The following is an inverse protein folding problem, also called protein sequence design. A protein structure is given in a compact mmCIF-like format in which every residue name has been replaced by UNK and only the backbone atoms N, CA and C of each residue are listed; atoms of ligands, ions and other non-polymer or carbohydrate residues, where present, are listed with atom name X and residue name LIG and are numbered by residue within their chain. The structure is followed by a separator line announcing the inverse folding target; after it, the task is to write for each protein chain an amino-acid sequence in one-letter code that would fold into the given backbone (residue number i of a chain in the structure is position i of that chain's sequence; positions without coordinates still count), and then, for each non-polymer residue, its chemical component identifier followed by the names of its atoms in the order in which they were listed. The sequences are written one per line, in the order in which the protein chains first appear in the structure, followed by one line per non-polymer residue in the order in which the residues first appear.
data_IF_110756319625
#
_entry.id   IF_110756319625
#
_cell.length_a   1.000
_cell.length_b   1.000
_cell.length_c   1.000
_cell.angle_alpha   90.00
_cell.angle_beta   90.00
_cell.angle_gamma   90.00
#
_symmetry.space_group_name_H-M   'P 1'
#
loop_
_entity.id
_entity.type
_entity.pdbx_description
1 polymer ?
#
# COMPACT_ATOMS: atom_id res chain seq x y z
N UNK A 1 0.35 -18.05 -46.02
CA UNK A 1 1.10 -18.31 -44.99
C UNK A 1 0.72 -17.22 -44.40
N UNK A 2 1.07 -16.87 -43.20
CA UNK A 2 0.99 -16.12 -42.01
C UNK A 2 2.23 -15.22 -41.79
N UNK A 3 2.80 -13.93 -41.64
CA UNK A 3 4.23 -13.65 -41.79
C UNK A 3 4.21 -13.59 -40.22
N UNK A 4 5.06 -13.30 -39.50
CA UNK A 4 5.17 -13.59 -38.02
C UNK A 4 5.06 -12.00 -37.80
N UNK A 5 5.19 -10.69 -39.00
CA UNK A 5 4.87 -9.40 -38.49
C UNK A 5 3.60 -9.43 -38.69
N UNK A 6 2.58 -10.08 -38.65
CA UNK A 6 0.87 -9.84 -38.85
C UNK A 6 0.48 -10.65 -37.68
N UNK A 7 1.66 -11.26 -36.71
CA UNK A 7 1.43 -11.87 -35.55
C UNK A 7 1.65 -10.73 -34.30
N UNK A 8 2.39 -9.90 -34.34
CA UNK A 8 3.36 -9.26 -33.12
C UNK A 8 3.14 -7.66 -33.43
N UNK A 9 1.93 -6.97 -32.92
CA UNK A 9 1.94 -5.73 -33.11
C UNK A 9 2.75 -4.66 -32.39
N UNK A 10 3.54 -4.19 -33.73
CA UNK A 10 4.99 -3.01 -33.04
C UNK A 10 4.82 -1.65 -32.74
N UNK A 11 4.62 -1.50 -31.99
CA UNK A 11 4.14 0.26 -31.56
C UNK A 11 5.28 1.18 -32.58
N UNK A 12 4.84 2.38 -33.56
CA UNK A 12 5.37 2.82 -34.39
C UNK A 12 6.60 3.39 -33.29
N UNK A 13 6.36 3.76 -32.13
CA UNK A 13 7.33 4.32 -31.28
C UNK A 13 7.28 3.89 -30.06
N UNK A 14 8.54 3.74 -28.99
CA UNK A 14 8.18 3.34 -27.91
C UNK A 14 9.28 3.95 -26.61
N UNK A 15 8.58 4.94 -25.84
CA UNK A 15 9.76 5.46 -24.34
C UNK A 15 9.93 4.94 -23.68
N UNK A 16 11.01 5.21 -22.95
CA UNK A 16 11.18 4.57 -21.46
C UNK A 16 10.11 4.20 -20.76
N UNK A 17 9.76 5.24 -20.40
CA UNK A 17 8.87 5.26 -19.69
C UNK A 17 7.44 4.23 -19.77
N UNK A 18 7.22 4.14 -21.17
CA UNK A 18 6.20 2.65 -21.57
C UNK A 18 6.14 1.14 -21.04
N UNK A 19 7.44 1.02 -20.24
CA UNK A 19 7.90 -0.29 -19.85
C UNK A 19 8.25 0.16 -18.18
N UNK A 20 8.10 1.30 -17.89
CA UNK A 20 8.09 1.53 -16.32
C UNK A 20 6.38 1.66 -15.87
N UNK A 21 6.37 0.45 -15.15
CA UNK A 21 4.97 0.72 -14.55
C UNK A 21 5.19 1.41 -13.41
N UNK A 22 4.44 2.46 -12.80
CA UNK A 22 4.44 3.69 -11.90
C UNK A 22 3.33 3.30 -11.01
N UNK A 23 3.45 2.07 -9.50
CA UNK A 23 2.12 1.77 -8.99
C UNK A 23 1.47 2.52 -8.63
N UNK A 24 2.06 3.75 -8.03
CA UNK A 24 1.22 4.82 -7.18
C UNK A 24 0.15 6.11 -8.10
N UNK A 25 0.64 5.53 -9.52
CA UNK A 25 -0.09 6.39 -11.15
C UNK A 25 -0.66 5.44 -11.42
N UNK A 26 -0.31 4.20 -11.73
CA UNK A 26 -1.30 3.18 -12.90
C UNK A 26 -2.11 2.73 -12.09
N UNK A 27 -2.61 2.04 -10.70
CA UNK A 27 -3.67 1.51 -10.70
C UNK A 27 -4.82 2.30 -10.81
N UNK A 28 -5.17 3.08 -11.15
CA UNK A 28 -6.07 3.75 -11.45
C UNK A 28 -6.46 3.76 -12.80
N UNK A 29 -5.30 2.87 -13.91
CA UNK A 29 -5.83 2.48 -14.69
C UNK A 29 -5.70 1.24 -15.22
N UNK A 30 -6.71 0.19 -14.69
CA UNK A 30 -6.54 -1.34 -14.74
C UNK A 30 -6.28 -1.77 -16.19
N UNK A 31 -6.45 -1.15 -16.99
CA UNK A 31 -6.52 -1.52 -18.32
C UNK A 31 -5.26 -1.68 -18.81
N UNK A 32 -4.84 -0.30 -18.25
CA UNK A 32 -3.28 -0.31 -18.88
C UNK A 32 -2.20 -1.58 -17.99
N UNK A 33 -2.42 -1.72 -16.57
CA UNK A 33 -2.34 -2.53 -15.63
C UNK A 33 -2.48 -4.13 -16.12
N UNK A 34 -3.64 -4.60 -16.37
CA UNK A 34 -3.59 -5.71 -17.13
C UNK A 34 -3.60 -6.09 -18.42
N UNK A 35 -3.69 -5.28 -19.48
CA UNK A 35 -3.34 -5.71 -20.89
C UNK A 35 -2.71 -6.26 -21.37
N UNK A 36 -1.28 -6.37 -20.51
CA UNK A 36 -0.31 -7.10 -21.04
C UNK A 36 0.26 -8.01 -19.62
N UNK A 37 -0.42 -8.27 -18.63
CA UNK A 37 0.36 -9.22 -17.67
C UNK A 37 -0.35 -10.22 -18.10
N UNK A 38 0.96 -10.96 -17.95
CA UNK A 38 1.18 -12.65 -18.42
C UNK A 38 1.42 -13.35 -17.07
N UNK A 39 0.86 -14.51 -16.83
CA UNK A 39 0.49 -14.89 -15.27
C UNK A 39 1.16 -16.63 -15.85
N UNK A 40 2.20 -16.35 -15.29
CA UNK A 40 2.97 -17.93 -15.51
C UNK A 40 2.93 -19.22 -14.22
N UNK A 41 3.09 -19.51 -14.07
CA UNK A 41 2.37 -20.95 -13.19
C UNK A 41 3.16 -20.73 -11.67
N UNK A 42 4.43 -20.17 -11.98
CA UNK A 42 5.78 -19.46 -10.75
C UNK A 42 4.94 -18.09 -10.11
N UNK A 43 3.80 -17.38 -10.96
CA UNK A 43 3.48 -16.31 -10.58
C UNK A 43 1.87 -16.51 -10.02
N UNK A 44 1.28 -17.68 -9.79
CA UNK A 44 -0.01 -17.78 -9.56
C UNK A 44 0.57 -18.44 -8.57
N UNK A 45 1.99 -19.27 -7.81
CA UNK A 45 2.31 -19.67 -6.47
C UNK A 45 2.57 -18.09 -6.04
N UNK A 46 3.16 -17.32 -6.49
CA UNK A 46 3.74 -15.77 -5.87
C UNK A 46 2.52 -14.99 -5.53
N UNK A 47 1.44 -14.96 -6.26
CA UNK A 47 -0.02 -14.42 -5.60
C UNK A 47 -0.73 -15.33 -4.18
N UNK A 48 -0.81 -16.77 -4.50
CA UNK A 48 -1.52 -17.54 -3.51
C UNK A 48 -0.57 -17.13 -2.19
N UNK A 49 1.08 -17.76 -2.15
CA UNK A 49 1.96 -16.97 -0.90
C UNK A 49 1.42 -15.40 -0.47
N UNK A 50 1.34 -14.53 -1.50
CA UNK A 50 0.74 -12.96 -1.00
C UNK A 50 -0.68 -13.12 0.01
N UNK A 51 -1.63 -13.84 -0.82
CA UNK A 51 -2.66 -13.73 -0.35
C UNK A 51 -2.85 -14.09 0.91
N UNK A 52 -2.03 -15.92 1.01
CA UNK A 52 -2.44 -16.67 2.15
C UNK A 52 -1.39 -15.18 3.23
N UNK A 53 -0.34 -15.16 3.22
CA UNK A 53 0.24 -13.48 3.78
C UNK A 53 -0.60 -12.71 4.32
N UNK A 54 -1.45 -12.17 3.43
CA UNK A 54 -2.36 -11.23 3.92
C UNK A 54 -3.66 -11.42 4.77
N UNK A 55 -4.02 -12.89 4.23
CA UNK A 55 -5.09 -13.52 5.24
C UNK A 55 -4.75 -14.14 6.43
N UNK A 56 -3.86 -14.29 6.32
CA UNK A 56 -2.98 -14.87 7.88
C UNK A 56 -3.03 -13.39 9.03
N UNK A 57 -2.08 -12.26 7.88
CA UNK A 57 -2.41 -10.80 8.83
C UNK A 57 -4.05 -10.04 8.97
N UNK A 58 -4.93 -10.58 8.69
CA UNK A 58 -6.12 -9.95 8.77
C UNK A 58 -6.79 -10.70 9.79
N UNK A 59 -6.78 -12.47 9.55
CA UNK A 59 -7.39 -13.43 10.68
C UNK A 59 -6.98 -13.22 11.92
N UNK A 60 -5.75 -13.05 11.77
CA UNK A 60 -5.00 -13.19 12.99
C UNK A 60 -4.83 -11.82 13.99
N UNK A 61 -5.24 -10.62 13.47
CA UNK A 61 -5.58 -9.43 13.31
C UNK A 61 -3.47 -9.08 13.62
N UNK A 62 -2.63 -9.16 13.27
CA UNK A 62 -1.53 -8.62 13.91
C UNK A 62 -1.07 -7.86 12.43
N UNK A 63 -0.04 -6.85 12.98
CA UNK A 63 0.70 -5.93 11.94
C UNK A 63 1.73 -7.33 11.29
N UNK A 64 2.08 -7.29 9.98
CA UNK A 64 2.83 -8.20 9.25
C UNK A 64 3.20 -7.27 8.09
N UNK A 65 4.84 -7.68 8.04
CA UNK A 65 5.76 -6.79 6.74
C UNK A 65 6.16 -7.70 6.24
N UNK A 66 6.56 -7.79 4.47
CA UNK A 66 7.22 -8.65 3.92
C UNK A 66 7.92 -7.21 2.54
N UNK A 67 8.78 -8.06 2.06
CA UNK A 67 9.91 -7.49 1.27
C UNK A 67 9.44 -8.48 -0.34
N UNK A 68 9.13 -7.94 -1.72
CA UNK A 68 9.13 -8.38 -2.67
C UNK A 68 10.15 -8.14 -2.98
N UNK A 69 10.87 -9.27 -3.00
CA UNK A 69 12.52 -9.19 -3.97
C UNK A 69 12.52 -9.56 -5.42
N UNK A 70 13.73 -9.00 -6.10
CA UNK A 70 13.53 -9.59 -7.84
C UNK A 70 14.35 -8.66 -8.69
N UNK A 71 15.11 -8.93 -9.58
CA UNK A 71 15.97 -8.10 -10.28
C UNK A 71 15.07 -6.70 -11.13
N UNK A 72 16.28 -5.99 -11.51
CA UNK A 72 15.34 -4.96 -12.27
C UNK A 72 14.46 -5.16 -13.58
N UNK A 73 13.40 -4.93 -13.75
CA UNK A 73 12.69 -5.54 -15.16
C UNK A 73 12.07 -7.12 -14.72
N UNK A 74 12.21 -7.57 -13.75
CA UNK A 74 11.36 -8.41 -13.62
C UNK A 74 9.82 -8.56 -13.37
N UNK A 75 9.47 -7.55 -13.27
CA UNK A 75 8.00 -7.46 -12.59
C UNK A 75 7.50 -6.79 -11.51
N UNK A 76 8.65 -6.38 -10.85
CA UNK A 76 7.71 -6.43 -9.33
C UNK A 76 6.56 -5.44 -8.91
N UNK A 77 6.57 -4.11 -9.66
CA UNK A 77 5.69 -3.17 -9.83
C UNK A 77 4.46 -3.50 -10.33
N UNK A 78 4.38 -3.82 -11.31
CA UNK A 78 3.53 -4.84 -12.52
C UNK A 78 2.97 -5.63 -11.06
N UNK A 79 3.51 -7.18 -10.95
CA UNK A 79 2.78 -7.77 -9.54
C UNK A 79 2.06 -7.05 -8.32
N UNK A 80 2.66 -6.21 -7.77
CA UNK A 80 1.90 -5.40 -6.90
C UNK A 80 0.83 -4.32 -7.34
N UNK A 81 0.75 -4.50 -8.42
CA UNK A 81 -0.57 -3.25 -9.10
C UNK A 81 -1.66 -4.40 -9.48
N UNK A 82 -1.27 -5.68 -9.64
CA UNK A 82 -2.36 -6.42 -10.38
C UNK A 82 -2.88 -6.95 -8.40
N UNK A 83 -1.91 -7.30 -7.59
CA UNK A 83 -2.17 -7.35 -5.83
C UNK A 83 -3.06 -6.58 -5.59
N UNK A 84 -2.95 -5.07 -5.95
CA UNK A 84 -3.74 -4.15 -5.37
C UNK A 84 -4.87 -4.03 -6.07
N UNK A 85 -5.02 -4.53 -7.53
CA UNK A 85 -6.38 -4.25 -7.57
C UNK A 85 -7.33 -5.74 -7.33
N UNK A 86 -6.29 -6.58 -7.25
CA UNK A 86 -7.02 -8.01 -6.57
C UNK A 86 -7.75 -8.08 -5.55
N UNK A 87 -6.80 -7.31 -4.56
CA UNK A 87 -7.52 -6.39 -3.12
C UNK A 87 -8.74 -5.47 -2.78
N UNK A 88 -8.52 -4.76 -3.91
CA UNK A 88 -9.11 -3.56 -4.14
C UNK A 88 -11.31 -4.34 -4.89
N UNK A 89 -11.19 -5.68 -5.26
CA UNK A 89 -12.08 -6.21 -5.90
C UNK A 89 -12.31 -6.25 -7.36
N UNK A 90 -11.43 -5.67 -7.90
CA UNK A 90 -11.34 -5.16 -9.63
C UNK A 90 -11.88 -6.63 -9.97
N UNK A 91 -12.89 -6.33 -11.12
CA UNK A 91 -13.91 -7.90 -11.68
C UNK A 91 -12.71 -7.89 -12.61
N UNK A 92 -11.65 -7.37 -13.56
CA UNK A 92 -10.90 -7.71 -14.58
C UNK A 92 -9.90 -8.45 -14.09
N UNK A 93 -9.39 -7.99 -12.76
CA UNK A 93 -8.01 -8.35 -12.27
C UNK A 93 -8.13 -9.87 -11.69
N UNK A 94 -9.64 -9.91 -10.99
CA UNK A 94 -10.25 -11.52 -9.96
C UNK A 94 -10.70 -12.28 -11.41
N UNK A 95 -11.01 -12.11 -12.23
CA UNK A 95 -10.91 -12.52 -13.88
C UNK A 95 -9.82 -13.13 -14.52
N UNK A 96 -8.90 -12.74 -14.56
CA UNK A 96 -7.65 -13.56 -14.96
C UNK A 96 -7.88 -15.31 -14.65
N UNK A 97 -8.11 -15.86 -15.88
CA UNK A 97 -8.40 -17.05 -15.63
C UNK A 97 -7.06 -18.19 -15.39
N UNK A 98 -5.71 -17.71 -15.57
CA UNK A 98 -4.71 -17.99 -14.78
C UNK A 98 -5.01 -18.00 -13.21
N UNK A 99 -5.08 -17.20 -12.63
CA UNK A 99 -5.79 -16.72 -11.21
C UNK A 99 -6.90 -16.88 -10.19
N UNK A 100 -7.71 -17.99 -11.64
CA UNK A 100 -9.38 -18.42 -10.88
C UNK A 100 -9.25 -19.34 -9.41
N UNK A 101 -8.24 -20.39 -9.98
CA UNK A 101 -8.13 -21.17 -8.16
C UNK A 101 -7.44 -20.57 -7.02
N UNK A 102 -6.67 -19.84 -7.23
CA UNK A 102 -6.22 -18.95 -6.41
C UNK A 102 -7.14 -17.77 -5.57
N UNK A 103 -7.93 -17.12 -6.64
CA UNK A 103 -9.36 -16.29 -6.34
C UNK A 103 -10.14 -16.71 -5.47
N UNK A 104 -10.36 -18.23 -5.89
CA UNK A 104 -11.23 -19.39 -5.63
C UNK A 104 -11.28 -19.79 -3.96
N UNK A 105 -9.45 -20.14 -3.69
CA UNK A 105 -9.40 -20.35 -2.38
C UNK A 105 -9.17 -19.38 -1.52
N UNK A 106 -8.99 -17.97 -2.23
CA UNK A 106 -8.93 -16.95 -1.00
C UNK A 106 -10.41 -16.17 -0.67
N UNK A 107 -11.44 -16.47 -1.59
CA UNK A 107 -12.46 -15.60 -2.22
C UNK A 107 -13.10 -15.83 -0.35
N UNK A 108 -13.26 -16.75 0.55
CA UNK A 108 -13.90 -17.01 2.09
C UNK A 108 -13.76 -16.17 2.81
N UNK A 109 -12.29 -15.56 2.92
CA UNK A 109 -11.71 -14.09 3.77
C UNK A 109 -11.53 -13.04 3.12
N UNK A 110 -11.56 -12.76 1.96
CA UNK A 110 -11.56 -11.89 1.52
C UNK A 110 -12.51 -11.35 0.74
N UNK A 111 -13.89 -12.03 0.38
CA UNK A 111 -15.26 -11.42 0.65
C UNK A 111 -15.92 -10.26 1.78
N UNK A 112 -17.05 -9.62 1.45
CA UNK A 112 -17.13 -9.22 2.55
C UNK A 112 -16.28 -7.76 3.24
N UNK A 113 -14.68 -7.64 2.67
CA UNK A 113 -13.69 -6.99 3.31
C UNK A 113 -13.23 -5.76 2.08
N UNK A 114 -13.41 -4.64 2.72
CA UNK A 114 -12.50 -3.09 2.10
C UNK A 114 -11.60 -2.82 3.03
N UNK A 115 -10.53 -3.26 2.35
CA UNK A 115 -8.97 -2.54 2.09
C UNK A 115 -9.08 -1.63 2.14
N UNK A 116 -8.18 -0.14 3.01
CA UNK A 116 -7.69 1.02 2.89
C UNK A 116 -6.39 0.29 2.04
N UNK A 117 -5.54 0.71 0.80
CA UNK A 117 -4.56 0.38 0.30
C UNK A 117 -4.22 1.68 -0.14
N UNK A 118 -2.68 1.37 0.63
CA UNK A 118 -1.72 2.61 0.40
C UNK A 118 -0.67 2.52 -0.30
N UNK A 119 -0.87 3.06 -1.71
CA UNK A 119 0.05 3.09 -2.74
C UNK A 119 1.13 4.17 -2.49
N UNK A 120 2.36 4.04 -2.11
CA UNK A 120 3.23 5.33 -2.06
C UNK A 120 4.99 4.74 -2.47
N UNK A 121 5.74 5.43 -2.64
CA UNK A 121 7.31 5.21 -2.69
C UNK A 121 8.31 6.24 -2.06
N UNK A 122 9.30 5.58 -1.73
CA UNK A 122 10.50 6.08 -0.53
C UNK A 122 11.23 6.60 -0.92
N UNK A 123 10.94 7.10 -2.37
CA UNK A 123 12.01 8.46 -3.33
C UNK A 123 12.05 9.49 -2.06
N UNK A 124 13.25 9.86 -1.62
CA UNK A 124 13.17 11.03 -1.09
C UNK A 124 13.02 10.86 0.21
N UNK A 125 12.70 10.12 0.76
CA UNK A 125 12.13 9.90 2.44
C UNK A 125 13.55 10.03 3.35
N UNK A 126 13.54 10.85 3.83
CA UNK A 126 14.42 11.10 5.08
C UNK A 126 14.47 9.91 6.04
N UNK A 127 13.42 9.39 6.29
CA UNK A 127 13.65 8.04 7.31
C UNK A 127 12.09 7.04 7.17
N UNK A 128 11.81 6.01 7.57
CA UNK A 128 11.19 4.65 7.43
C UNK A 128 9.60 5.93 7.85
N UNK A 129 9.66 6.28 9.26
CA UNK A 129 8.50 6.43 9.97
C UNK A 129 7.41 7.78 8.87
N UNK A 130 8.37 8.66 8.63
CA UNK A 130 8.29 9.42 8.03
C UNK A 130 7.71 9.09 6.62
N UNK A 131 8.45 8.23 5.50
CA UNK A 131 8.10 7.97 4.86
C UNK A 131 6.96 6.94 4.54
N UNK A 132 6.38 5.92 5.95
CA UNK A 132 5.33 4.93 5.46
C UNK A 132 4.00 6.14 5.63
N UNK A 133 4.25 7.02 7.59
CA UNK A 133 3.03 7.51 8.48
C UNK A 133 2.64 8.82 7.48
N UNK A 134 3.61 9.45 7.07
CA UNK A 134 3.44 10.39 5.86
C UNK A 134 2.72 10.49 4.76
N UNK A 135 3.37 9.66 4.47
CA UNK A 135 2.52 9.01 3.14
C UNK A 135 1.20 8.98 3.10
N UNK A 136 0.90 8.05 4.34
CA UNK A 136 -0.68 7.69 4.61
C UNK A 136 -1.55 9.21 4.66
N UNK A 137 -0.70 9.99 5.92
CA UNK A 137 -1.60 11.14 5.72
C UNK A 137 -1.94 11.76 4.22
N UNK A 138 -0.85 11.78 4.04
CA UNK A 138 -1.04 12.64 2.49
C UNK A 138 -2.18 11.92 1.49
N UNK A 139 -1.99 10.52 1.41
CA UNK A 139 -2.86 9.84 0.72
C UNK A 139 -4.40 10.46 1.31
N UNK A 140 -4.74 9.96 2.93
CA UNK A 140 -6.10 10.05 3.40
C UNK A 140 -6.62 11.70 3.32
N UNK A 141 -5.74 12.65 3.53
CA UNK A 141 -6.05 14.06 3.17
C UNK A 141 -6.56 14.21 1.44
N UNK A 142 -6.31 13.19 0.38
CA UNK A 142 -6.20 13.13 -0.84
C UNK A 142 -7.52 12.54 -1.38
N UNK A 143 -7.76 11.80 -0.60
CA UNK A 143 -9.29 10.57 -0.99
C UNK A 143 -10.13 10.53 -0.06
N UNK A 144 -9.98 11.17 0.84
CA UNK A 144 -11.13 11.09 2.06
C UNK A 144 -10.65 12.62 2.88
N UNK A 145 -10.99 13.89 2.37
CA UNK A 145 -11.03 15.27 2.67
C UNK A 145 -11.45 15.78 3.52
N UNK A 146 -12.59 15.10 3.71
CA UNK A 146 -13.88 15.41 4.71
C UNK A 146 -13.98 14.32 5.71
N UNK A 147 -13.06 13.36 5.63
CA UNK A 147 -12.01 12.86 7.39
C UNK A 147 -10.85 13.54 7.82
N UNK A 148 -11.61 13.21 9.27
CA UNK A 148 -10.56 14.07 10.25
C UNK A 148 -8.85 13.08 10.15
N UNK A 149 -7.79 14.41 9.77
CA UNK A 149 -6.87 13.33 9.36
C UNK A 149 -6.11 12.74 10.94
N UNK A 150 -5.28 11.67 9.93
CA UNK A 150 -5.10 10.47 11.04
C UNK A 150 -3.72 11.27 11.93
N UNK A 151 -3.88 10.83 13.33
CA UNK A 151 -3.30 11.17 14.34
C UNK A 151 -2.20 10.44 14.36
N UNK A 152 -1.33 10.17 13.47
CA UNK A 152 0.08 9.49 13.59
C UNK A 152 1.09 10.37 14.14
N UNK A 153 0.97 11.54 14.16
CA UNK A 153 2.68 12.17 14.60
C UNK A 153 2.01 13.44 15.80
N UNK A 154 0.46 12.58 16.45
CA UNK A 154 0.17 13.70 17.80
C UNK A 154 1.06 13.74 18.65
N UNK A 155 1.88 12.29 19.09
CA UNK A 155 2.64 11.66 20.10
C UNK A 155 4.16 12.59 19.92
N UNK A 156 5.01 12.96 18.58
CA UNK A 156 5.73 13.04 18.81
C UNK A 156 5.64 14.93 18.98
N UNK A 157 4.62 15.41 18.32
CA UNK A 157 4.09 17.20 18.94
C UNK A 157 4.14 17.11 20.24
N UNK A 158 3.10 16.31 21.41
CA UNK A 158 3.15 16.33 22.81
C UNK A 158 4.46 16.18 23.39
N UNK A 159 5.22 15.20 22.51
CA UNK A 159 6.34 14.63 23.42
C UNK A 159 7.32 15.97 23.07
N UNK A 160 7.56 16.62 22.49
CA UNK A 160 8.21 17.74 21.66
C UNK A 160 8.38 19.30 22.66
N UNK A 161 6.80 19.46 22.75
CA UNK A 161 5.88 20.51 23.42
C UNK A 161 6.43 20.20 25.16
N UNK A 162 6.36 19.16 25.54
CA UNK A 162 6.55 18.57 26.66
C UNK A 162 7.86 18.68 27.03
N UNK A 163 9.12 18.41 26.22
CA UNK A 163 10.24 19.04 26.38
C UNK A 163 10.94 20.51 26.43
N UNK A 164 9.77 21.16 25.32
CA UNK A 164 10.01 22.63 25.82
C UNK A 164 9.41 22.92 26.66
N UNK A 165 8.53 22.61 27.11
CA UNK A 165 7.42 23.16 28.20
C UNK A 165 8.36 23.11 29.85
N UNK A 166 9.54 21.64 29.91
CA UNK A 166 10.02 21.03 31.00
C UNK A 166 11.43 22.49 30.97
N UNK A 167 11.79 22.04 29.64
CA UNK A 167 13.04 23.97 29.35
C UNK A 167 12.60 24.84 29.96
N UNK A 168 11.29 25.06 29.79
CA UNK A 168 10.98 26.81 29.93
C UNK A 168 10.70 27.05 31.51
N UNK A 169 9.86 25.92 32.28
CA UNK A 169 9.38 26.15 33.26
C UNK A 169 9.96 25.55 34.97
N UNK A 170 11.34 24.41 34.26
CA UNK A 170 11.44 23.63 34.69
C UNK A 170 10.77 22.05 35.19
N UNK A 171 11.21 21.46 35.53
CA UNK A 171 10.73 19.78 35.96
C UNK A 171 9.46 20.13 37.43
N UNK A 172 9.85 20.70 37.61
CA UNK A 172 9.01 20.71 39.41
C UNK A 172 7.17 21.94 38.95
N UNK A 173 7.37 22.96 38.12
CA UNK A 173 6.98 23.92 37.68
C UNK A 173 5.76 23.03 36.95
N UNK A 174 6.24 22.35 35.82
CA UNK A 174 5.75 21.34 34.92
C UNK A 174 5.07 20.09 35.08
N UNK A 175 5.48 19.43 36.34
CA UNK A 175 4.48 18.04 37.28
C UNK A 175 3.21 18.59 37.50
N UNK A 176 3.55 19.66 38.53
CA UNK A 176 2.36 20.77 38.98
C UNK A 176 1.05 20.90 38.19
N UNK A 177 1.89 21.20 36.73
CA UNK A 177 0.74 21.84 36.00
C UNK A 177 -0.18 20.50 35.68
N UNK A 178 0.60 19.79 35.00
CA UNK A 178 0.34 17.99 34.72
C UNK A 178 -0.39 17.50 35.66
N UNK A 179 -0.29 17.46 36.79
CA UNK A 179 -0.86 17.02 37.68
C UNK A 179 -2.15 17.45 38.49
N UNK A 180 -2.19 18.77 37.79
CA UNK A 180 -4.03 19.96 37.87
C UNK A 180 -4.63 19.08 37.25
N UNK A 181 -5.00 18.77 36.25
CA UNK A 181 -5.33 17.91 35.18
C UNK A 181 -5.91 16.31 35.92
N UNK A 182 -5.69 16.07 36.84
CA UNK A 182 -5.89 14.24 37.69
C UNK A 182 -6.76 14.89 38.79
N UNK A 183 -7.49 16.22 39.10
CA UNK A 183 -7.74 17.02 40.13
C UNK A 183 -9.23 16.53 40.24
N UNK A 184 -9.77 16.30 39.22
CA UNK A 184 -11.26 16.32 39.12
C UNK A 184 -12.20 14.74 38.99
N UNK A 185 -12.37 13.92 39.89
CA UNK A 185 -13.17 12.53 39.87
C UNK A 185 -13.19 12.18 41.10
N UNK A 186 -14.43 12.84 41.61
CA UNK A 186 -15.45 12.56 42.70
C UNK A 186 -16.52 12.31 41.77
#
# INVERSE_FOLDING_TARGET
MTLIKELIDIPDRVQKGDFVLRLAEDISRPEVVLGNYVVTPELRSCYDAALSFIGNAVQGRTSKATYLHGSFGSGKSHFMAVLHLILQGNPAARGIPELAPVIQKHNEWLAGKKFLLVPYHMIGAHDMESGILGNYVEFMRRTHPDAPTPPVYVSAAIINQAQGERSNYGDELFFKRLNEGQGSGD
#
